data_IF_406197980763
#
_entry.id   IF_406197980763
#
_cell.length_a   1.000
_cell.length_b   1.000
_cell.length_c   1.000
_cell.angle_alpha   90.00
_cell.angle_beta   90.00
_cell.angle_gamma   90.00
#
_symmetry.space_group_name_H-M   'P 1'
#
loop_
_entity.id
_entity.type
_entity.pdbx_description
1 polymer ?
#
# COMPACT_ATOMS: atom_id res chain seq x y z
N UNK A 1 58.36 -69.75 43.13
CA UNK A 1 57.10 -69.23 43.29
C UNK A 1 57.13 -69.32 41.51
N UNK A 2 56.15 -69.48 40.61
CA UNK A 2 56.03 -69.21 39.38
C UNK A 2 54.13 -68.58 39.74
N UNK A 3 54.27 -67.15 39.28
CA UNK A 3 52.96 -66.60 39.16
C UNK A 3 52.28 -66.88 37.93
N UNK A 4 51.54 -67.61 37.90
CA UNK A 4 49.75 -67.64 36.39
C UNK A 4 49.81 -66.59 36.33
N UNK A 5 49.78 -65.64 34.91
CA UNK A 5 48.81 -64.31 34.71
C UNK A 5 48.27 -65.43 34.45
N UNK A 6 46.74 -64.45 34.65
CA UNK A 6 45.63 -65.13 33.77
C UNK A 6 45.23 -64.33 33.03
N UNK A 7 44.64 -64.62 31.79
CA UNK A 7 44.29 -63.55 31.29
C UNK A 7 43.01 -62.84 31.11
N UNK A 8 43.17 -61.18 31.70
CA UNK A 8 42.35 -60.47 31.77
C UNK A 8 41.54 -59.36 30.80
N UNK A 9 40.20 -59.38 30.21
CA UNK A 9 39.24 -59.19 29.57
C UNK A 9 39.73 -58.38 27.92
N UNK A 10 38.77 -59.32 27.26
CA UNK A 10 38.01 -58.38 26.03
C UNK A 10 38.19 -57.03 25.50
N UNK A 11 38.95 -57.65 24.16
CA UNK A 11 38.88 -56.13 23.04
C UNK A 11 37.51 -56.29 22.56
N UNK A 12 37.63 -54.48 22.96
CA UNK A 12 36.63 -53.94 21.94
C UNK A 12 36.29 -54.17 20.91
N UNK A 13 35.67 -54.50 20.19
CA UNK A 13 36.35 -55.04 18.55
C UNK A 13 36.21 -53.68 17.90
N UNK A 14 37.24 -53.92 17.15
CA UNK A 14 37.88 -52.48 16.42
C UNK A 14 36.87 -52.96 15.21
N UNK A 15 36.32 -51.79 14.67
CA UNK A 15 35.46 -52.44 13.80
C UNK A 15 36.03 -52.68 12.54
N UNK A 16 36.04 -53.52 11.86
CA UNK A 16 36.45 -53.89 10.33
C UNK A 16 36.49 -52.55 9.36
N UNK A 17 37.31 -52.62 8.15
CA UNK A 17 37.27 -51.47 7.78
C UNK A 17 36.28 -51.67 6.22
N UNK A 18 35.49 -52.66 6.12
CA UNK A 18 33.98 -52.77 5.76
C UNK A 18 33.58 -51.80 6.61
N UNK A 19 33.02 -52.26 7.80
CA UNK A 19 32.06 -51.38 8.39
C UNK A 19 32.01 -50.24 8.88
N UNK A 20 33.44 -49.56 8.98
CA UNK A 20 33.62 -48.89 9.11
C UNK A 20 33.41 -47.76 7.25
N UNK A 21 33.30 -48.38 6.55
CA UNK A 21 33.54 -47.67 5.01
C UNK A 21 31.78 -47.48 5.32
N UNK A 22 31.28 -48.60 5.92
CA UNK A 22 29.26 -49.08 5.58
C UNK A 22 28.80 -47.36 6.45
N UNK A 23 29.17 -47.50 7.63
CA UNK A 23 28.95 -46.12 8.73
C UNK A 23 29.02 -44.93 7.93
N UNK A 24 30.65 -44.36 7.17
CA UNK A 24 30.61 -43.28 6.36
C UNK A 24 29.63 -43.53 5.31
N UNK A 25 29.65 -44.69 4.38
CA UNK A 25 28.29 -43.93 3.02
C UNK A 25 27.09 -43.71 3.67
N UNK A 26 26.76 -44.29 5.08
CA UNK A 26 25.29 -43.99 5.31
C UNK A 26 25.53 -42.90 5.84
N UNK A 27 26.48 -41.99 6.74
CA UNK A 27 26.36 -40.76 7.11
C UNK A 27 26.74 -39.32 6.04
N UNK A 28 27.25 -39.97 4.75
CA UNK A 28 27.26 -39.10 3.71
C UNK A 28 26.09 -39.15 2.67
N UNK A 29 25.20 -40.41 2.79
CA UNK A 29 24.06 -40.31 2.41
C UNK A 29 22.94 -39.24 2.97
N UNK A 30 22.93 -39.25 4.38
CA UNK A 30 21.91 -38.86 5.31
C UNK A 30 22.19 -37.27 5.52
N UNK A 31 23.69 -36.90 5.34
CA UNK A 31 23.87 -35.60 4.92
C UNK A 31 23.85 -35.23 3.70
N UNK A 32 23.95 -35.73 2.42
CA UNK A 32 23.17 -35.45 1.60
C UNK A 32 21.94 -35.27 1.57
N UNK A 33 20.79 -36.05 2.01
CA UNK A 33 19.82 -35.70 1.72
C UNK A 33 19.00 -34.75 3.46
N UNK A 34 19.60 -34.34 4.39
CA UNK A 34 19.31 -33.12 4.95
C UNK A 34 19.40 -32.07 4.32
N UNK A 35 20.81 -31.88 3.87
CA UNK A 35 20.79 -30.70 2.76
C UNK A 35 19.95 -30.21 1.95
N UNK A 36 19.62 -32.00 1.21
CA UNK A 36 18.53 -31.72 -0.16
C UNK A 36 16.93 -30.69 0.46
N UNK A 37 16.81 -31.63 1.60
CA UNK A 37 15.27 -31.06 2.80
C UNK A 37 15.16 -29.57 2.69
N UNK A 38 17.03 -29.20 3.85
CA UNK A 38 17.43 -28.21 4.22
C UNK A 38 17.35 -26.99 2.61
N UNK A 39 17.58 -26.77 1.60
CA UNK A 39 17.45 -26.30 0.82
C UNK A 39 15.99 -25.99 0.24
N UNK A 40 15.43 -26.75 -0.29
CA UNK A 40 13.90 -27.30 -0.11
C UNK A 40 13.10 -26.12 0.87
N UNK A 41 13.64 -26.40 1.78
CA UNK A 41 12.83 -25.48 2.83
C UNK A 41 13.02 -24.17 2.62
N UNK A 42 14.12 -24.08 2.77
CA UNK A 42 14.87 -22.39 2.84
C UNK A 42 14.48 -21.76 1.18
N UNK A 43 14.27 -22.92 0.19
CA UNK A 43 13.80 -21.73 -0.90
C UNK A 43 12.14 -21.39 -0.76
N UNK A 44 11.30 -22.72 -0.32
CA UNK A 44 10.45 -22.35 0.00
C UNK A 44 9.62 -21.26 0.93
N UNK A 45 10.54 -20.57 2.05
CA UNK A 45 10.50 -20.07 2.97
C UNK A 45 10.94 -18.72 2.32
N UNK A 46 12.04 -18.75 0.70
CA UNK A 46 12.66 -17.14 0.62
C UNK A 46 11.47 -16.78 -0.55
N UNK A 47 10.78 -17.83 -1.26
CA UNK A 47 9.37 -17.63 -2.03
C UNK A 47 8.20 -17.09 -1.45
N UNK A 48 7.82 -17.46 -0.28
CA UNK A 48 7.00 -17.32 0.93
C UNK A 48 7.27 -15.56 1.39
N UNK A 49 8.18 -15.26 1.92
CA UNK A 49 9.49 -13.95 2.28
C UNK A 49 8.98 -13.05 1.54
N UNK A 50 9.44 -13.30 0.07
CA UNK A 50 9.52 -12.70 -1.27
C UNK A 50 7.77 -12.25 -1.55
N UNK A 51 7.21 -12.77 -1.55
CA UNK A 51 5.72 -12.72 -1.79
C UNK A 51 4.99 -11.77 -1.33
N UNK A 52 5.47 -12.32 0.47
CA UNK A 52 4.83 -11.24 1.48
C UNK A 52 5.10 -9.72 0.99
N UNK A 53 6.44 -9.19 0.82
CA UNK A 53 7.37 -8.46 0.72
C UNK A 53 6.64 -7.55 -0.09
N UNK A 54 6.60 -8.44 -1.60
CA UNK A 54 5.89 -7.48 -2.82
C UNK A 54 4.98 -7.11 -2.65
N UNK A 55 4.14 -8.26 -2.27
CA UNK A 55 2.14 -7.34 -1.50
C UNK A 55 2.33 -6.18 -0.20
N UNK A 56 3.05 -6.08 0.66
CA UNK A 56 3.47 -4.86 1.00
C UNK A 56 4.00 -3.84 0.56
N UNK A 57 5.02 -3.94 -0.09
CA UNK A 57 5.42 -3.08 -1.26
C UNK A 57 4.36 -2.20 -2.17
N UNK A 58 3.19 -3.26 -2.78
CA UNK A 58 2.21 -2.48 -3.52
C UNK A 58 1.27 -2.40 -2.16
N UNK A 59 0.89 -2.75 -0.97
CA UNK A 59 -0.17 -1.61 -0.38
C UNK A 59 0.85 -0.29 0.18
N UNK A 60 2.01 -0.46 0.03
CA UNK A 60 2.58 1.04 0.20
C UNK A 60 2.00 1.93 -0.56
N UNK A 61 2.42 1.34 -2.10
CA UNK A 61 2.47 2.00 -3.26
C UNK A 61 1.45 2.32 -3.54
N UNK A 62 0.07 1.57 -3.32
CA UNK A 62 -1.18 2.29 -3.11
C UNK A 62 -1.44 3.22 -2.24
N UNK A 63 -1.46 3.20 -1.21
CA UNK A 63 -1.46 4.00 -0.56
C UNK A 63 -0.82 5.36 -0.89
N UNK A 64 0.17 5.53 -0.94
CA UNK A 64 1.06 6.46 -1.19
C UNK A 64 0.58 7.85 -2.47
N UNK A 65 0.29 6.76 -3.40
CA UNK A 65 -0.58 6.82 -4.58
C UNK A 65 -1.59 7.94 -4.30
N UNK A 66 -2.31 7.32 -3.32
CA UNK A 66 -3.87 7.60 -2.99
C UNK A 66 -2.98 8.76 -2.23
N UNK A 67 -2.56 9.28 -1.34
CA UNK A 67 -1.94 10.41 -0.63
C UNK A 67 -1.79 11.48 -1.82
N UNK A 68 -0.71 11.03 -2.59
CA UNK A 68 -0.07 12.07 -3.35
C UNK A 68 -1.52 12.72 -4.33
N UNK A 69 -2.29 11.50 -5.06
CA UNK A 69 -3.63 12.29 -5.32
C UNK A 69 -4.82 13.12 -4.90
N UNK A 70 -4.78 12.72 -3.26
CA UNK A 70 -5.71 13.69 -2.49
C UNK A 70 -5.13 14.98 -2.40
N UNK A 71 -3.41 15.55 -2.08
CA UNK A 71 -2.72 16.30 -2.45
C UNK A 71 -2.49 17.22 -3.69
N UNK A 72 -2.55 16.56 -5.15
CA UNK A 72 -2.60 17.17 -6.09
C UNK A 72 -4.07 18.14 -6.40
N UNK A 73 -4.83 16.94 -5.83
CA UNK A 73 -6.54 17.46 -5.88
C UNK A 73 -6.60 18.43 -4.73
N UNK A 74 -6.05 18.65 -3.91
CA UNK A 74 -6.48 19.75 -3.09
C UNK A 74 -5.49 21.37 -3.30
N UNK A 75 -4.38 20.96 -3.71
CA UNK A 75 -3.95 22.07 -4.73
C UNK A 75 -4.40 22.29 -6.18
N UNK A 76 -4.74 21.60 -7.01
CA UNK A 76 -6.12 22.32 -7.92
C UNK A 76 -6.71 22.56 -7.43
N UNK A 77 -7.90 22.56 -6.34
CA UNK A 77 -8.92 23.11 -5.49
C UNK A 77 -8.38 24.60 -5.08
N UNK A 78 -7.39 24.29 -4.24
CA UNK A 78 -6.89 25.82 -3.74
C UNK A 78 -6.85 26.83 -4.95
N UNK A 79 -6.18 26.17 -6.12
CA UNK A 79 -5.47 26.83 -7.27
C UNK A 79 -7.00 27.74 -7.89
N UNK A 80 -7.90 27.06 -8.64
CA UNK A 80 -9.06 27.04 -9.26
C UNK A 80 -9.94 27.91 -8.00
N UNK A 81 -9.76 27.87 -6.71
CA UNK A 81 -10.86 28.70 -5.56
C UNK A 81 -10.35 29.76 -4.92
N UNK A 82 -8.94 29.88 -5.30
CA UNK A 82 -8.52 31.12 -4.48
C UNK A 82 -9.25 32.31 -4.54
N UNK A 83 -10.19 32.56 -5.69
CA UNK A 83 -11.01 33.80 -5.67
C UNK A 83 -12.18 33.52 -5.11
N UNK A 84 -12.90 32.44 -4.59
CA UNK A 84 -13.83 31.93 -5.10
C UNK A 84 -14.69 31.58 -5.87
N UNK A 85 -15.86 30.87 -6.22
CA UNK A 85 -16.64 30.21 -7.34
C UNK A 85 -16.63 32.01 -8.31
N UNK A 86 -16.61 31.67 -10.02
CA UNK A 86 -16.27 32.98 -10.31
C UNK A 86 -17.87 32.81 -11.00
N UNK A 87 -18.98 33.79 -10.33
CA UNK A 87 -19.98 33.76 -11.09
C UNK A 87 -19.54 34.66 -12.83
N UNK A 88 -19.71 33.19 -13.80
CA UNK A 88 -19.61 33.90 -15.08
C UNK A 88 -21.01 34.93 -14.96
N UNK A 89 -20.27 36.35 -15.07
CA UNK A 89 -21.04 37.73 -15.21
C UNK A 89 -22.33 37.48 -16.62
N UNK A 90 -23.25 37.81 -16.22
CA UNK A 90 -24.01 37.70 -17.49
C UNK A 90 -23.93 38.44 -18.91
N UNK A 91 -22.83 38.46 -19.16
CA UNK A 91 -22.24 38.63 -20.70
C UNK A 91 -22.37 36.82 -21.60
N UNK A 92 -23.05 37.25 -22.65
CA UNK A 92 -23.68 36.14 -23.07
C UNK A 92 -22.56 34.93 -23.94
N UNK A 93 -21.43 35.87 -23.87
CA UNK A 93 -19.92 35.16 -24.34
C UNK A 93 -19.40 34.09 -23.07
N UNK A 94 -19.15 34.56 -21.93
CA UNK A 94 -19.26 33.76 -20.64
C UNK A 94 -19.61 33.19 -20.44
N UNK A 95 -20.97 32.97 -20.85
CA UNK A 95 -22.18 31.91 -20.55
C UNK A 95 -21.61 30.18 -21.42
N UNK A 96 -21.27 30.53 -22.22
CA UNK A 96 -20.52 29.23 -23.26
C UNK A 96 -19.74 28.91 -22.89
N UNK A 97 -18.81 29.28 -21.94
CA UNK A 97 -17.33 28.75 -21.04
C UNK A 97 -17.06 28.01 -19.96
N UNK A 98 -17.15 26.59 -20.02
CA UNK A 98 -17.18 25.77 -19.06
C UNK A 98 -16.53 26.18 -18.12
N UNK A 99 -17.09 26.35 -16.84
CA UNK A 99 -16.81 27.20 -15.90
C UNK A 99 -16.00 26.06 -15.19
N UNK A 100 -14.43 25.35 -15.18
CA UNK A 100 -13.53 24.80 -14.80
C UNK A 100 -14.06 23.91 -13.29
N UNK A 101 -14.21 25.18 -12.44
CA UNK A 101 -14.54 25.06 -10.97
C UNK A 101 -15.97 24.32 -10.91
N UNK A 102 -17.03 24.08 -12.06
CA UNK A 102 -18.26 23.44 -12.20
C UNK A 102 -18.15 21.94 -12.53
N UNK A 103 -17.05 22.07 -13.11
CA UNK A 103 -16.68 20.63 -13.64
C UNK A 103 -15.61 19.66 -12.57
N UNK A 104 -15.10 20.52 -12.17
CA UNK A 104 -13.90 20.06 -11.43
C UNK A 104 -14.69 19.20 -10.03
N UNK A 105 -15.62 19.97 -9.54
CA UNK A 105 -16.13 19.55 -8.14
C UNK A 105 -16.75 18.68 -8.75
N UNK A 106 -17.87 17.74 -9.26
CA UNK A 106 -18.37 16.35 -9.59
C UNK A 106 -17.33 15.63 -10.26
N UNK A 107 -16.18 16.28 -10.83
CA UNK A 107 -15.11 14.86 -11.00
C UNK A 107 -13.96 14.80 -9.99
N UNK A 108 -13.90 15.39 -9.32
CA UNK A 108 -13.05 15.05 -7.90
C UNK A 108 -13.40 15.03 -6.84
N UNK A 109 -14.79 14.65 -6.31
CA UNK A 109 -15.56 14.86 -5.36
C UNK A 109 -16.12 13.32 -5.43
N UNK A 110 -16.26 13.03 -3.78
CA UNK A 110 -16.98 11.83 -3.78
C UNK A 110 -18.47 12.07 -4.23
N UNK A 111 -18.87 11.12 -5.07
CA UNK A 111 -20.95 11.43 -5.19
C UNK A 111 -21.50 11.42 -3.78
N UNK A 112 -20.78 10.75 -2.14
CA UNK A 112 -21.39 11.14 -1.26
C UNK A 112 -20.74 11.89 0.19
N UNK A 113 -19.89 13.16 -0.86
CA UNK A 113 -19.49 13.82 0.18
C UNK A 113 -20.30 14.61 1.07
N UNK A 114 -20.04 14.91 2.37
CA UNK A 114 -21.24 15.44 3.57
C UNK A 114 -20.59 16.90 3.13
N UNK A 115 -21.28 17.93 2.99
CA UNK A 115 -21.59 19.19 3.31
C UNK A 115 -22.72 19.90 4.25
N UNK A 116 -22.43 21.35 4.95
CA UNK A 116 -22.96 21.42 5.42
C UNK A 116 -24.71 21.90 5.08
N UNK A 117 -24.94 21.73 3.91
CA UNK A 117 -26.23 22.19 2.85
C UNK A 117 -26.79 20.81 2.28
N UNK A 118 -25.93 19.73 2.70
CA UNK A 118 -26.80 18.09 2.05
C UNK A 118 -24.74 16.89 1.42
N UNK A 119 -25.57 16.28 1.39
CA UNK A 119 -25.01 14.69 0.40
C UNK A 119 -24.44 15.23 -0.87
N UNK A 120 -23.01 15.49 -1.96
CA UNK A 120 -22.77 15.09 -2.55
C UNK A 120 -22.58 16.42 -3.41
N UNK A 121 -21.49 16.57 -4.58
CA UNK A 121 -21.16 17.01 -5.24
C UNK A 121 -22.12 18.80 -5.49
N UNK A 122 -23.61 17.99 -6.18
CA UNK A 122 -24.66 18.86 -6.49
C UNK A 122 -24.90 19.57 -5.21
N UNK A 123 -25.21 19.38 -4.09
CA UNK A 123 -25.38 20.08 -2.51
C UNK A 123 -24.83 21.11 -2.67
N UNK A 124 -23.32 20.69 -2.71
CA UNK A 124 -22.54 21.83 -1.91
C UNK A 124 -22.68 22.90 -3.14
N UNK A 125 -22.80 22.70 -4.43
CA UNK A 125 -22.62 23.42 -6.02
C UNK A 125 -23.87 24.57 -5.40
N UNK A 126 -25.26 24.00 -5.22
CA UNK A 126 -26.22 24.82 -4.76
C UNK A 126 -26.24 25.33 -4.17
N UNK A 127 -25.45 25.08 -2.60
CA UNK A 127 -25.27 26.40 -1.77
C UNK A 127 -24.19 27.56 -1.94
N UNK A 128 -23.23 27.11 -2.89
CA UNK A 128 -22.54 27.94 -3.23
C UNK A 128 -22.95 29.34 -4.12
N UNK A 129 -23.88 28.93 -5.23
CA UNK A 129 -24.55 29.67 -5.88
C UNK A 129 -25.64 30.39 -4.97
N UNK A 130 -26.09 29.93 -3.90
CA UNK A 130 -26.73 30.67 -3.51
C UNK A 130 -26.58 31.70 -2.50
N UNK A 131 -25.31 31.27 -1.91
CA UNK A 131 -24.45 32.56 -0.88
C UNK A 131 -23.58 33.66 -2.30
N UNK A 132 -23.58 33.13 -3.22
CA UNK A 132 -23.06 33.85 -4.50
C UNK A 132 -24.06 34.87 -4.56
N UNK A 133 -25.32 34.61 -4.92
CA UNK A 133 -26.06 35.53 -5.15
C UNK A 133 -27.14 35.99 -4.42
N UNK A 134 -26.75 35.67 -2.81
CA UNK A 134 -27.36 37.21 -1.67
C UNK A 134 -26.31 37.52 -1.54
N UNK A 135 -25.06 37.54 -1.71
CA UNK A 135 -23.58 38.59 -1.71
C UNK A 135 -23.90 39.70 -2.52
N UNK A 136 -24.35 39.32 -4.03
CA UNK A 136 -24.29 40.03 -5.08
C UNK A 136 -25.70 40.82 -4.74
N UNK A 137 -27.03 40.58 -4.71
CA UNK A 137 -27.97 41.04 -3.87
C UNK A 137 -27.51 41.75 -2.81
N UNK A 138 -27.22 41.94 -1.69
CA UNK A 138 -26.69 42.84 -0.63
C UNK A 138 -25.65 43.86 -1.04
N UNK A 139 -24.81 43.31 -2.04
CA UNK A 139 -23.70 44.65 -2.04
C UNK A 139 -24.31 45.56 -3.36
N UNK A 140 -25.50 44.90 -4.05
CA UNK A 140 -25.99 45.81 -5.17
C UNK A 140 -27.23 47.04 -4.55
N UNK A 141 -27.53 45.82 -3.14
CA UNK A 141 -28.59 47.15 -2.42
C UNK A 141 -27.86 48.15 -1.45
N UNK A 142 -26.61 48.43 -1.35
CA UNK A 142 -25.47 49.20 -0.29
C UNK A 142 -25.15 49.71 -1.39
N UNK A 143 -25.10 49.89 -2.77
CA UNK A 143 -24.51 50.59 -3.59
C UNK A 143 -25.75 51.39 -4.10
N UNK A 144 -26.81 51.70 -3.83
CA UNK A 144 -27.90 51.84 -4.62
C UNK A 144 -28.79 53.23 -3.32
N UNK A 145 -28.38 53.05 -2.25
CA UNK A 145 -29.11 53.57 -0.64
C UNK A 145 -28.17 54.71 -0.30
#
# INVERSE_FOLDING_TARGET
MKVRKSPGPLHAEEPTERERHRLNEQRRRKKRINLEVKLKNDFCQLQREIKILECKRCAVLLRTRATDIVWEVAAEYFRLFHHGLHSNGHDTVAALTPCVQLDFVPETMSSDVVHNSGRGAEAMMKSWHSFLNWFEKTSRSSLNA
#
